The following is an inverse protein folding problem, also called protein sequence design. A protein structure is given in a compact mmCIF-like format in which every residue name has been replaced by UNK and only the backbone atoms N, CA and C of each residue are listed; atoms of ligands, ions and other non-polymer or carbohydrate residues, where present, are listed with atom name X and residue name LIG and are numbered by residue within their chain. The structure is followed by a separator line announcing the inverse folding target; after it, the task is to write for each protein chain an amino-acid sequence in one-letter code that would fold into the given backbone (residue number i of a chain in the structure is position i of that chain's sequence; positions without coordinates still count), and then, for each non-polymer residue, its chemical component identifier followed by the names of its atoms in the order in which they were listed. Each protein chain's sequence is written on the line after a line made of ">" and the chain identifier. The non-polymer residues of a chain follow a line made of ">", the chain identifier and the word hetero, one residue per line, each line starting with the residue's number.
data_IF_633029941783
#
_entry.id   IF_633029941783
#
_cell.length_a   1.000
_cell.length_b   1.000
_cell.length_c   1.000
_cell.angle_alpha   90.00
_cell.angle_beta   90.00
_cell.angle_gamma   90.00
#
_symmetry.space_group_name_H-M   'P 1'
#
loop_
_entity.id
_entity.type
_entity.pdbx_description
1 polymer ?
#
# COMPACT_ATOMS: atom_id res chain seq x y z
N UNK A 1 -1.62 -17.32 -14.74
CA UNK A 1 -0.57 -17.05 -15.60
C UNK A 1 0.76 -17.70 -14.75
N UNK A 2 0.59 -17.74 -13.27
CA UNK A 2 1.85 -18.20 -12.98
C UNK A 2 1.54 -20.17 -12.35
N UNK A 3 0.63 -20.32 -12.79
CA UNK A 3 0.76 -21.81 -12.76
C UNK A 3 2.30 -22.36 -12.80
N UNK A 4 3.40 -22.17 -13.47
CA UNK A 4 4.81 -22.64 -13.35
C UNK A 4 5.58 -23.15 -11.76
N UNK A 5 4.83 -22.09 -10.78
CA UNK A 5 5.20 -21.46 -9.72
C UNK A 5 4.67 -22.84 -8.95
N UNK A 6 4.14 -24.06 -9.60
CA UNK A 6 3.49 -25.05 -8.71
C UNK A 6 4.44 -25.87 -8.88
N UNK A 7 5.85 -25.54 -9.42
CA UNK A 7 7.02 -26.91 -9.89
C UNK A 7 8.11 -26.52 -8.62
N UNK A 8 9.07 -27.44 -9.20
CA UNK A 8 10.22 -27.06 -8.56
C UNK A 8 11.19 -25.88 -9.15
N UNK A 9 12.07 -25.23 -8.10
CA UNK A 9 12.82 -24.17 -9.12
C UNK A 9 13.46 -24.77 -10.44
N UNK A 10 13.46 -24.33 -11.37
CA UNK A 10 14.58 -24.71 -12.47
C UNK A 10 15.71 -24.77 -12.44
N UNK A 11 16.13 -24.80 -13.50
CA UNK A 11 18.08 -24.34 -13.14
C UNK A 11 18.26 -23.08 -13.57
N UNK A 12 17.14 -22.29 -14.30
CA UNK A 12 17.22 -20.90 -14.79
C UNK A 12 16.76 -19.77 -13.74
N UNK A 13 16.39 -20.08 -12.62
CA UNK A 13 15.74 -19.71 -11.74
C UNK A 13 16.85 -19.24 -10.15
N UNK A 14 16.80 -18.62 -9.56
CA UNK A 14 17.98 -18.62 -8.56
C UNK A 14 16.33 -19.28 -7.03
N UNK A 15 17.19 -20.40 -6.58
CA UNK A 15 15.97 -21.18 -5.65
C UNK A 15 15.58 -19.87 -4.37
N UNK A 16 16.09 -19.31 -3.78
CA UNK A 16 15.55 -18.50 -2.90
C UNK A 16 14.70 -17.29 -3.36
N UNK A 17 14.81 -17.17 -5.12
CA UNK A 17 14.04 -16.20 -5.69
C UNK A 17 12.61 -16.23 -5.99
N UNK A 18 12.79 -18.24 -6.30
CA UNK A 18 11.55 -19.26 -6.83
C UNK A 18 10.84 -19.23 -5.14
N UNK A 19 11.61 -19.00 -4.36
CA UNK A 19 10.84 -19.44 -2.97
C UNK A 19 10.34 -18.18 -2.61
N UNK A 20 10.46 -17.31 -2.68
CA UNK A 20 10.37 -15.49 -2.61
C UNK A 20 8.89 -15.38 -3.56
N UNK A 21 9.00 -15.70 -5.03
CA UNK A 21 8.11 -15.78 -5.67
C UNK A 21 6.82 -16.36 -4.80
N UNK A 22 6.65 -17.71 -4.75
CA UNK A 22 6.07 -18.79 -4.13
C UNK A 22 5.00 -18.11 -3.18
N UNK A 23 5.72 -17.65 -2.35
CA UNK A 23 4.74 -16.90 -1.15
C UNK A 23 4.74 -15.89 -1.65
N UNK A 24 5.13 -14.29 -2.37
CA UNK A 24 4.22 -13.50 -3.00
C UNK A 24 3.30 -14.10 -3.67
N UNK A 25 2.97 -14.85 -4.21
CA UNK A 25 1.71 -15.04 -4.58
C UNK A 25 1.06 -15.73 -4.25
N UNK A 26 0.97 -15.80 -2.99
CA UNK A 26 -0.42 -16.09 -1.87
C UNK A 26 -1.14 -14.60 -1.92
N UNK A 27 -2.11 -14.65 -2.12
CA UNK A 27 -3.16 -13.59 -2.42
C UNK A 27 -4.46 -13.17 -1.83
N UNK A 28 -4.75 -12.52 -1.23
CA UNK A 28 -6.24 -12.15 -0.17
C UNK A 28 -6.19 -11.42 0.51
N UNK A 29 -7.73 -11.57 1.46
CA UNK A 29 -8.13 -10.70 2.73
C UNK A 29 -7.37 -11.59 3.56
N UNK A 30 -6.69 -10.85 4.84
CA UNK A 30 -6.15 -11.61 6.04
C UNK A 30 -6.36 -11.13 6.86
N UNK A 31 -6.86 -11.44 8.11
CA UNK A 31 -7.01 -10.80 9.34
C UNK A 31 -5.38 -10.66 10.18
N UNK A 32 -4.74 -10.20 10.50
CA UNK A 32 -3.40 -9.04 10.75
C UNK A 32 -3.66 -9.60 12.16
N UNK A 33 -4.97 -8.92 13.20
CA UNK A 33 -4.90 -8.67 14.56
C UNK A 33 -6.71 -8.21 14.12
N UNK A 34 -7.11 -8.73 15.37
CA UNK A 34 -8.62 -8.49 15.51
C UNK A 34 -9.22 -7.13 15.05
N UNK A 35 -9.65 -6.96 14.62
CA UNK A 35 -10.03 -5.39 13.90
C UNK A 35 -8.93 -4.61 12.73
N UNK A 36 -7.93 -5.75 12.47
CA UNK A 36 -7.00 -5.15 11.37
C UNK A 36 -6.94 -6.02 9.79
N UNK A 37 -7.20 -5.77 9.13
CA UNK A 37 -7.31 -6.72 7.64
C UNK A 37 -6.64 -6.15 6.73
N UNK A 38 -5.52 -6.89 6.05
CA UNK A 38 -4.75 -6.64 5.01
C UNK A 38 -5.27 -7.10 3.98
N UNK A 39 -5.15 -6.98 2.53
CA UNK A 39 -5.66 -7.07 1.13
C UNK A 39 -3.90 -7.18 0.66
N UNK A 40 -3.26 -8.22 0.40
CA UNK A 40 -2.33 -9.04 -0.22
C UNK A 40 -2.21 -9.52 -1.67
N UNK A 41 -0.97 -9.17 -2.26
CA UNK A 41 -1.00 -9.66 -3.80
C UNK A 41 -1.93 -8.91 -4.68
N UNK A 42 -2.68 -7.73 -4.63
CA UNK A 42 -3.56 -7.01 -5.33
C UNK A 42 -2.42 -5.94 -6.15
N UNK A 43 -1.84 -5.56 -5.89
CA UNK A 43 -0.68 -5.24 -6.36
C UNK A 43 0.93 -5.04 -5.78
N UNK A 44 1.93 -4.07 -6.10
CA UNK A 44 2.57 -4.13 -5.87
C UNK A 44 3.09 -4.01 -3.98
N UNK A 45 2.11 -3.06 -3.62
CA UNK A 45 1.97 -2.97 -1.81
C UNK A 45 1.08 -3.66 -1.39
N UNK A 46 0.94 -3.39 -0.47
CA UNK A 46 -0.76 -4.37 0.69
C UNK A 46 -1.63 -2.89 1.44
N UNK A 47 -2.53 -2.93 0.56
CA UNK A 47 -3.75 -2.43 1.92
C UNK A 47 -4.43 -2.80 2.71
N UNK A 48 -3.99 -1.98 4.10
CA UNK A 48 -4.53 -2.01 5.57
C UNK A 48 -6.28 -1.12 5.57
N UNK A 49 -6.47 -2.18 6.05
CA UNK A 49 -8.43 -1.80 6.66
C UNK A 49 -8.31 -2.38 7.89
N UNK A 50 -8.45 -0.79 8.79
CA UNK A 50 -9.06 -0.56 10.20
C UNK A 50 -10.07 -0.76 10.93
N UNK A 51 -11.02 -1.42 11.68
CA UNK A 51 -12.32 -0.99 12.02
C UNK A 51 -12.21 -0.30 13.26
N UNK A 52 -12.51 1.01 12.58
CA UNK A 52 -13.33 1.83 13.87
C UNK A 52 -14.81 1.33 14.11
N UNK A 53 -14.91 2.66 15.31
CA UNK A 53 -16.61 2.34 15.91
C UNK A 53 -17.59 2.06 14.24
N UNK A 54 -17.32 2.84 13.27
CA UNK A 54 -18.38 3.32 12.41
C UNK A 54 -18.03 3.17 11.34
N UNK A 55 -17.19 2.67 10.61
CA UNK A 55 -16.20 2.74 9.71
C UNK A 55 -14.71 1.45 9.42
N UNK A 56 -14.71 2.03 8.34
CA UNK A 56 -12.74 1.63 8.36
C UNK A 56 -11.96 2.69 8.04
N UNK A 57 -10.49 2.88 8.68
CA UNK A 57 -9.41 3.70 8.30
C UNK A 57 -8.69 2.89 7.31
N UNK A 58 -8.53 2.81 6.22
CA UNK A 58 -7.77 2.72 5.19
C UNK A 58 -6.41 3.44 5.00
N UNK A 59 -5.29 2.41 4.97
CA UNK A 59 -4.12 2.35 4.96
C UNK A 59 -3.42 2.24 3.70
N UNK A 60 -2.62 3.00 2.88
CA UNK A 60 -1.75 2.98 1.76
C UNK A 60 -2.90 2.37 0.64
N UNK A 61 -3.53 2.95 -0.08
CA UNK A 61 -4.34 2.16 -0.74
C UNK A 61 -3.92 1.79 -2.10
N UNK A 62 -2.80 1.24 -2.36
CA UNK A 62 -2.49 0.51 -3.31
C UNK A 62 -1.84 1.61 -4.37
N UNK A 63 -1.48 1.51 -5.96
CA UNK A 63 -0.61 2.05 -6.54
C UNK A 63 -2.12 2.57 -7.90
N UNK A 64 -3.15 1.96 -8.45
CA UNK A 64 -4.03 1.85 -8.92
C UNK A 64 -5.54 1.88 -8.83
N UNK A 65 -6.11 2.86 -9.26
CA UNK A 65 -7.76 2.61 -8.64
C UNK A 65 -8.41 1.39 -8.77
N UNK A 66 -7.36 0.66 -10.03
CA UNK A 66 -8.72 -0.72 -10.13
C UNK A 66 -8.24 -1.55 -9.52
N UNK A 67 -7.47 -1.73 -8.71
CA UNK A 67 -6.55 -2.59 -7.78
C UNK A 67 -7.31 -2.58 -6.36
N UNK A 68 -6.90 -0.75 -6.17
CA UNK A 68 -7.87 -0.18 -4.68
C UNK A 68 -9.29 -1.06 -4.76
N UNK A 69 -9.90 -0.07 -5.83
CA UNK A 69 -11.42 -0.79 -5.96
C UNK A 69 -11.78 -2.35 -5.75
N UNK A 70 -11.12 -3.02 -5.99
CA UNK A 70 -10.93 -4.06 -6.19
C UNK A 70 -10.84 -5.41 -4.67
N UNK A 71 -9.97 -4.80 -3.91
CA UNK A 71 -9.31 -4.68 -2.91
C UNK A 71 -10.41 -4.69 -1.59
N UNK A 72 -10.73 -2.82 -1.88
CA UNK A 72 -12.20 -2.53 -0.90
C UNK A 72 -13.29 -3.60 -1.65
N UNK A 73 -13.68 -3.89 -2.76
CA UNK A 73 -14.85 -4.65 -2.77
C UNK A 73 -14.71 -6.30 -1.78
N UNK A 74 -13.56 -6.56 -2.13
CA UNK A 74 -13.02 -8.17 -1.42
C UNK A 74 -13.14 -7.64 0.34
N UNK A 75 -13.08 -6.86 0.69
CA UNK A 75 -13.23 -6.46 2.09
C UNK A 75 -14.95 -6.67 1.87
N UNK A 76 -15.46 -5.22 1.57
CA UNK A 76 -17.03 -5.80 1.48
C UNK A 76 -17.84 -7.06 1.22
N UNK A 77 -17.34 -7.59 0.92
CA UNK A 77 -17.97 -9.07 0.28
C UNK A 77 -17.77 -9.81 1.81
N UNK A 78 -17.13 -9.87 2.14
CA UNK A 78 -16.51 -10.51 3.37
C UNK A 78 -16.19 -10.10 4.74
N UNK A 79 -16.89 -8.78 4.78
CA UNK A 79 -16.87 -8.24 6.16
C UNK A 79 -17.68 -7.37 6.48
N UNK A 80 -18.67 -6.76 5.52
CA UNK A 80 -19.41 -6.31 5.33
C UNK A 80 -19.59 -4.68 4.40
N UNK A 81 -20.13 -3.76 4.27
CA UNK A 81 -20.16 -2.54 3.54
C UNK A 81 -20.47 -1.76 4.60
N UNK A 82 -18.97 -1.12 5.07
CA UNK A 82 -19.36 -0.25 5.70
C UNK A 82 -18.37 1.79 5.40
N UNK A 83 -18.79 2.55 5.73
CA UNK A 83 -18.08 3.93 5.07
C UNK A 83 -16.55 4.06 5.72
N UNK A 84 -15.91 4.26 4.69
CA UNK A 84 -14.57 4.71 4.98
C UNK A 84 -15.03 5.89 5.64
N UNK A 85 -13.84 6.47 6.86
CA UNK A 85 -13.56 7.67 7.77
C UNK A 85 -12.31 8.06 7.84
N UNK A 86 -11.25 7.52 7.22
CA UNK A 86 -9.83 7.99 6.51
C UNK A 86 -9.28 7.02 5.85
N UNK A 87 -8.70 8.08 5.06
CA UNK A 87 -7.38 6.89 4.56
C UNK A 87 -6.25 7.88 5.18
N UNK A 88 -4.95 7.01 5.49
CA UNK A 88 -4.02 7.30 5.91
C UNK A 88 -2.81 6.70 4.93
N UNK A 89 -1.96 7.80 4.04
CA UNK A 89 -0.91 7.40 3.71
C UNK A 89 0.35 7.31 4.30
N UNK A 90 1.09 6.32 4.31
CA UNK A 90 2.25 5.99 4.88
C UNK A 90 3.45 6.93 4.49
N UNK A 91 3.51 6.81 3.51
CA UNK A 91 5.49 7.93 2.66
C UNK A 91 4.41 7.93 1.07
N UNK A 92 5.35 8.51 0.56
CA UNK A 92 5.31 9.78 -0.63
C UNK A 92 5.33 8.67 -2.03
N UNK A 93 5.30 7.51 -1.93
CA UNK A 93 5.74 6.50 -3.30
C UNK A 93 4.46 6.05 -3.12
N UNK A 94 4.33 6.47 -5.06
CA UNK A 94 2.81 6.22 -5.77
C UNK A 94 1.88 4.72 -5.33
N UNK A 95 2.64 4.01 -4.86
CA UNK A 95 2.04 2.92 -4.52
C UNK A 95 1.15 2.56 -3.30
N UNK A 96 1.71 3.55 -2.38
CA UNK A 96 0.35 3.58 -1.20
C UNK A 96 0.16 4.58 -1.35
N UNK A 97 -0.22 5.43 -2.44
CA UNK A 97 -1.72 6.57 -2.59
C UNK A 97 -2.04 6.41 -3.85
N UNK A 98 -1.67 5.94 -4.78
CA UNK A 98 -2.35 6.13 -6.36
C UNK A 98 -3.43 5.77 -6.70
N UNK A 99 -3.95 4.46 -5.56
CA UNK A 99 -4.98 3.99 -5.89
C UNK A 99 -6.46 4.82 -5.37
N UNK A 100 -6.22 5.92 -4.54
CA UNK A 100 -6.93 6.27 -3.47
C UNK A 100 -8.34 6.54 -3.84
N UNK A 101 -8.60 7.18 -4.87
CA UNK A 101 -9.98 7.08 -6.19
C UNK A 101 -10.53 6.26 -5.96
N UNK A 102 -10.03 4.68 -5.64
CA UNK A 102 -11.12 3.48 -6.07
C UNK A 102 -11.52 3.30 -4.85
N UNK A 103 -11.00 4.29 -3.65
CA UNK A 103 -11.84 3.65 -2.79
C UNK A 103 -12.96 5.16 -2.11
N UNK A 104 -12.23 6.17 -2.22
CA UNK A 104 -13.01 7.48 -1.65
C UNK A 104 -13.02 8.46 -2.96
N UNK A 105 -13.91 9.25 -3.05
CA UNK A 105 -14.23 10.36 -3.90
C UNK A 105 -13.76 11.71 -3.49
N UNK A 106 -13.33 12.96 -4.59
CA UNK A 106 -12.85 13.94 -3.51
C UNK A 106 -14.22 14.78 -3.14
N UNK A 107 -15.41 14.23 -3.31
CA UNK A 107 -16.83 14.75 -2.29
C UNK A 107 -17.04 14.35 -0.89
N UNK A 108 -16.62 12.92 -0.93
CA UNK A 108 -16.37 12.65 0.25
C UNK A 108 -15.52 13.32 1.79
N UNK A 109 -14.23 13.78 0.95
CA UNK A 109 -13.17 14.48 1.67
C UNK A 109 -13.45 16.09 1.83
N UNK A 110 -14.25 16.60 0.56
CA UNK A 110 -14.92 18.45 0.59
C UNK A 110 -15.68 18.06 1.55
N UNK A 111 -16.87 17.01 2.27
CA UNK A 111 -17.61 17.05 3.07
C UNK A 111 -17.34 17.49 4.54
N UNK A 112 -16.28 16.50 4.31
CA UNK A 112 -15.75 16.50 5.75
C UNK A 112 -15.91 14.76 6.20
N UNK A 113 -16.62 13.80 5.65
CA UNK A 113 -16.94 12.40 6.08
C UNK A 113 -15.71 12.15 6.08
N UNK A 114 -14.51 11.85 4.96
CA UNK A 114 -13.41 11.59 4.92
C UNK A 114 -12.33 12.41 5.40
N UNK A 115 -11.39 12.06 6.29
CA UNK A 115 -9.72 12.27 6.58
C UNK A 115 -8.98 12.10 5.42
N UNK A 116 -7.83 12.73 4.84
CA UNK A 116 -7.26 12.04 4.27
C UNK A 116 -5.59 12.83 5.91
N UNK A 117 -5.09 11.78 5.90
CA UNK A 117 -3.58 11.96 6.53
C UNK A 117 -2.32 11.59 6.36
N UNK A 118 -1.74 12.08 6.60
CA UNK A 118 -0.28 12.12 5.90
C UNK A 118 1.18 12.74 6.67
N UNK A 119 2.12 11.81 6.31
CA UNK A 119 3.15 12.96 7.06
C UNK A 119 3.58 14.39 6.20
N UNK A 120 4.07 15.19 7.42
CA UNK A 120 4.64 16.51 6.87
C UNK A 120 5.33 16.09 5.15
N UNK A 121 5.08 17.68 4.46
CA UNK A 121 5.78 17.34 3.06
C UNK A 121 5.32 16.38 2.63
N UNK A 122 4.15 15.28 2.68
CA UNK A 122 4.11 14.50 1.70
C UNK A 122 4.02 14.65 0.32
N UNK A 123 2.92 15.50 0.22
CA UNK A 123 2.72 16.30 -1.28
C UNK A 123 3.87 16.58 -2.31
N UNK A 124 4.60 17.36 -1.59
CA UNK A 124 5.86 17.83 -2.48
C UNK A 124 6.68 17.15 -2.72
N UNK A 125 6.94 15.42 -1.72
CA UNK A 125 7.41 14.94 -2.69
C UNK A 125 6.63 13.82 -3.28
N UNK A 126 5.64 13.64 -3.60
CA UNK A 126 4.46 12.92 -4.27
C UNK A 126 5.02 13.28 -5.34
N UNK A 127 4.62 14.68 -5.57
CA UNK A 127 4.72 15.94 -7.08
C UNK A 127 5.99 15.74 -7.59
N UNK A 128 7.16 16.05 -6.39
CA UNK A 128 8.87 15.76 -7.02
C UNK A 128 8.88 14.29 -7.71
N UNK A 129 8.72 13.33 -7.51
CA UNK A 129 9.02 11.86 -7.82
C UNK A 129 8.23 11.53 -8.63
N UNK A 130 6.42 11.95 -9.21
CA UNK A 130 5.80 11.63 -9.85
C UNK A 130 5.84 12.21 -11.08
N UNK A 131 5.79 14.07 -11.00
CA UNK A 131 5.97 14.66 -12.10
C UNK A 131 7.19 14.80 -12.50
N UNK A 132 7.75 15.48 -11.76
CA UNK A 132 9.50 15.46 -11.71
C UNK A 132 10.47 14.64 -12.53
N UNK A 133 10.14 13.76 -11.79
CA UNK A 133 11.00 12.56 -11.98
C UNK A 133 10.27 11.63 -12.50
N UNK A 134 9.16 11.61 -12.88
CA UNK A 134 8.00 10.02 -13.03
C UNK A 134 8.67 9.39 -14.35
N UNK A 135 9.02 10.35 -15.91
CA UNK A 135 9.81 9.94 -16.76
C UNK A 135 11.20 8.83 -16.13
N UNK A 136 11.80 9.17 -15.32
CA UNK A 136 13.13 8.72 -14.96
C UNK A 136 13.05 7.46 -14.11
N UNK A 137 12.20 7.51 -13.02
CA UNK A 137 11.59 6.41 -12.30
C UNK A 137 10.88 5.20 -13.35
N UNK A 138 10.03 5.80 -14.40
CA UNK A 138 9.55 4.60 -15.05
C UNK A 138 10.47 3.71 -15.86
N UNK A 139 11.94 4.29 -16.52
CA UNK A 139 12.82 4.18 -16.89
C UNK A 139 13.53 3.10 -15.73
N UNK A 140 13.70 3.66 -14.57
CA UNK A 140 14.55 2.56 -13.40
C UNK A 140 13.63 1.64 -13.10
N UNK A 141 11.98 1.57 -13.27
CA UNK A 141 11.33 0.72 -12.74
C UNK A 141 11.42 -0.48 -13.87
N UNK A 142 11.53 -0.22 -14.99
CA UNK A 142 11.20 -0.85 -15.92
C UNK A 142 12.79 -1.87 -16.04
N UNK A 143 14.32 -1.58 -15.77
CA UNK A 143 14.90 -1.82 -15.51
C UNK A 143 14.92 -2.97 -14.03
N UNK A 144 14.47 -2.37 -12.60
CA UNK A 144 14.62 -3.54 -12.02
C UNK A 144 13.69 -3.83 -11.90
N UNK A 145 12.64 -3.57 -12.63
CA UNK A 145 11.63 -4.73 -12.34
C UNK A 145 11.40 -5.76 -13.71
N UNK A 146 12.17 -5.51 -14.71
CA UNK A 146 12.02 -6.65 -15.98
C UNK A 146 10.50 -6.45 -16.54
N UNK A 147 9.85 -5.06 -16.09
CA UNK A 147 8.26 -5.09 -16.53
C UNK A 147 7.98 -5.20 -18.18
N UNK A 148 8.80 -5.32 -19.07
CA UNK A 148 8.59 -5.70 -20.14
C UNK A 148 8.91 -7.59 -20.74
N UNK A 149 9.27 -8.21 -19.77
CA UNK A 149 9.34 -9.64 -19.58
C UNK A 149 8.35 -9.65 -19.23
N UNK A 150 7.90 -11.19 -19.94
CA UNK A 150 6.73 -12.11 -19.90
C UNK A 150 7.12 -12.96 -18.44
N UNK A 151 5.62 -13.16 -17.74
CA UNK A 151 5.62 -14.33 -16.65
C UNK A 151 6.29 -15.34 -17.09
N UNK A 152 7.68 -16.13 -16.50
CA UNK A 152 7.61 -17.45 -17.52
C UNK A 152 9.23 -17.82 -16.58
N UNK A 153 9.08 -19.32 -16.21
CA UNK A 153 10.31 -19.67 -15.42
C UNK A 153 11.63 -19.04 -16.28
N UNK A 154 11.76 -18.45 -17.14
CA UNK A 154 13.21 -17.80 -17.97
C UNK A 154 12.75 -16.46 -18.39
N UNK A 155 11.56 -15.96 -17.88
CA UNK A 155 11.11 -14.42 -17.92
C UNK A 155 10.93 -13.64 -16.57
N UNK A 156 9.77 -13.09 -16.53
CA UNK A 156 9.78 -12.30 -15.09
C UNK A 156 9.12 -13.19 -14.00
N UNK A 157 9.47 -13.52 -12.85
CA UNK A 157 9.14 -14.21 -11.95
C UNK A 157 8.65 -13.16 -10.88
N UNK A 158 8.93 -12.33 -10.47
CA UNK A 158 8.33 -11.40 -9.27
C UNK A 158 9.83 -10.24 -9.51
N UNK A 159 8.76 -9.41 -8.30
CA UNK A 159 9.71 -8.05 -8.35
C UNK A 159 10.45 -7.98 -7.33
N UNK A 160 10.24 -8.99 -6.19
CA UNK A 160 10.97 -9.13 -4.62
C UNK A 160 9.75 -8.99 -3.91
N UNK A 161 9.17 -8.08 -3.53
CA UNK A 161 8.45 -7.37 -2.78
C UNK A 161 7.24 -7.46 -3.30
N UNK A 162 6.92 -8.05 -3.93
CA UNK A 162 5.50 -8.66 -5.23
C UNK A 162 5.75 -9.63 -6.01
N UNK A 163 4.36 -9.82 -6.90
CA UNK A 163 4.05 -9.98 -8.04
C UNK A 163 5.01 -9.61 -9.16
N UNK A 164 4.41 -7.93 -9.46
CA UNK A 164 4.36 -6.62 -10.17
C UNK A 164 3.93 -5.77 -9.56
N UNK A 165 3.73 -4.75 -10.54
CA UNK A 165 3.73 -3.60 -10.59
C UNK A 165 1.87 -3.64 -11.01
N UNK A 166 0.97 -2.70 -10.72
CA UNK A 166 -0.90 -2.74 -11.33
C UNK A 166 -0.30 -2.26 -12.70
N UNK A 167 -0.64 -1.54 -13.65
CA UNK A 167 -1.08 -0.87 -14.98
C UNK A 167 -2.21 0.17 -15.06
N UNK A 168 -2.83 -0.01 -14.04
CA UNK A 168 -3.93 1.00 -13.92
C UNK A 168 -3.83 2.35 -13.82
N UNK A 169 -5.10 2.98 -13.49
CA UNK A 169 -5.25 4.49 -13.48
C UNK A 169 -4.43 4.90 -12.35
N UNK A 170 -3.92 5.65 -12.17
CA UNK A 170 -2.93 6.57 -11.15
C UNK A 170 -4.01 7.62 -10.49
N UNK A 171 -4.37 7.88 -9.10
CA UNK A 171 -4.75 9.42 -8.84
C UNK A 171 -4.08 9.66 -7.79
N UNK A 172 -4.55 11.10 -7.41
CA UNK A 172 -4.13 11.28 -5.71
C UNK A 172 -5.14 12.17 -5.55
N UNK A 173 -5.58 12.23 -3.96
CA UNK A 173 -6.10 13.47 -3.19
C UNK A 173 -5.65 13.69 -2.09
N UNK A 174 -5.52 15.54 -2.08
CA UNK A 174 -4.41 16.19 -1.08
C UNK A 174 -4.93 15.65 0.17
N UNK A 175 -3.92 15.19 0.95
CA UNK A 175 -4.01 15.49 2.74
C UNK A 175 -4.85 16.54 3.29
N UNK A 176 -5.28 16.20 3.75
CA UNK A 176 -6.40 17.44 4.87
C UNK A 176 -5.69 17.62 6.31
N UNK A 177 -5.00 16.59 6.32
CA UNK A 177 -4.22 16.23 8.04
C UNK A 177 -3.23 16.07 7.65
N UNK A 178 -1.90 16.60 8.33
CA UNK A 178 -0.70 16.46 8.16
C UNK A 178 0.50 16.20 9.71
N UNK A 179 0.73 15.36 9.81
CA UNK A 179 1.33 14.79 11.03
C UNK A 179 2.41 15.41 11.20
N UNK A 180 3.14 16.52 11.78
CA UNK A 180 4.15 17.37 11.77
C UNK A 180 5.18 16.95 12.99
N UNK A 181 4.77 16.18 14.18
CA UNK A 181 5.51 16.07 15.26
C UNK A 181 5.44 14.27 15.47
N UNK A 182 6.65 13.93 15.79
CA UNK A 182 6.54 12.24 16.70
C UNK A 182 5.62 12.63 17.96
N UNK A 183 4.81 11.46 18.08
CA UNK A 183 4.31 11.39 19.08
C UNK A 183 2.66 11.80 19.34
N UNK A 184 2.84 12.48 17.54
CA UNK A 184 1.30 13.24 17.69
C UNK A 184 0.29 12.08 17.71
N UNK A 185 -0.79 12.11 18.82
CA UNK A 185 -1.82 11.27 18.71
C UNK A 185 -3.15 12.12 18.09
N UNK A 186 -4.31 11.04 16.92
CA UNK A 186 -5.33 11.21 16.98
C UNK A 186 -6.35 9.70 17.36
N UNK A 187 -7.77 10.59 17.30
CA UNK A 187 -8.48 9.46 17.56
C UNK A 187 -9.38 9.43 16.02
N UNK A 188 -9.45 8.47 15.56
CA UNK A 188 -10.30 8.56 14.18
C UNK A 188 -11.16 7.36 14.71
N UNK A 189 -12.52 7.51 14.39
CA UNK A 189 -13.80 6.72 14.48
C UNK A 189 -13.53 5.57 15.45
N UNK A 190 -12.72 6.24 16.61
CA UNK A 190 -12.81 5.74 17.98
C UNK A 190 -11.50 4.82 17.98
N UNK A 191 -10.63 4.57 16.98
CA UNK A 191 -9.03 4.35 17.21
C UNK A 191 -8.19 5.40 17.43
N UNK A 192 -7.60 5.50 18.55
CA UNK A 192 -6.54 6.52 19.14
C UNK A 192 -5.50 5.56 18.44
N UNK A 193 -4.74 6.26 17.56
CA UNK A 193 -3.28 6.37 17.00
C UNK A 193 -2.20 7.26 17.01
N UNK A 194 -1.26 6.78 17.27
CA UNK A 194 -0.08 7.72 17.62
C UNK A 194 0.99 7.20 16.64
N UNK A 195 1.27 8.57 16.01
CA UNK A 195 2.09 8.37 14.86
C UNK A 195 3.80 8.78 15.37
N UNK A 196 4.51 8.29 14.56
CA UNK A 196 5.85 8.65 14.78
C UNK A 196 6.60 8.87 13.15
N UNK A 197 7.11 9.83 13.20
CA UNK A 197 7.83 10.74 11.70
C UNK A 197 9.14 9.75 11.63
N UNK A 198 9.61 9.47 10.42
CA UNK A 198 10.09 8.91 10.01
C UNK A 198 11.02 9.05 8.68
N UNK A 199 11.49 10.39 8.44
CA UNK A 199 11.72 11.08 6.82
C UNK A 199 13.24 10.93 6.55
N UNK A 200 13.16 10.39 5.50
CA UNK A 200 14.44 10.20 4.81
C UNK A 200 14.51 8.37 5.44
N UNK A 201 14.06 7.47 5.55
CA UNK A 201 14.20 6.28 5.74
C UNK A 201 14.03 5.36 4.51
N UNK A 202 12.73 4.98 4.25
CA UNK A 202 12.61 5.04 2.97
C UNK A 202 11.87 5.58 1.92
N UNK A 203 11.18 6.57 2.15
CA UNK A 203 11.21 7.77 1.67
C UNK A 203 11.29 8.75 2.32
N UNK A 204 11.20 10.49 1.59
CA UNK A 204 11.71 11.37 2.09
C UNK A 204 10.59 11.93 3.39
N UNK A 205 9.04 11.66 3.36
CA UNK A 205 8.26 12.01 4.00
C UNK A 205 8.11 10.84 3.68
N UNK A 206 7.67 10.04 5.29
CA UNK A 206 7.38 8.95 5.96
C UNK A 206 6.89 8.77 7.18
N UNK A 207 6.28 8.16 7.74
CA UNK A 207 5.61 7.57 9.22
C UNK A 207 5.28 6.36 9.27
N UNK A 208 5.72 5.91 10.83
CA UNK A 208 4.81 5.07 11.26
C UNK A 208 3.78 5.31 12.32
N UNK A 209 2.98 4.22 12.71
CA UNK A 209 2.30 4.89 14.08
C UNK A 209 1.94 3.32 14.50
N UNK A 210 1.20 3.64 15.81
CA UNK A 210 0.76 2.79 17.05
C UNK A 210 -0.80 2.82 17.35
N UNK A 211 -1.29 1.65 17.50
CA UNK A 211 -2.33 1.18 17.82
C UNK A 211 -2.34 0.76 19.27
N UNK A 212 -2.32 1.47 20.26
CA UNK A 212 -2.10 0.94 21.62
C UNK A 212 -3.43 -0.19 21.86
N UNK A 213 -4.71 -0.12 21.64
CA UNK A 213 -5.93 -0.69 21.97
C UNK A 213 -5.71 -2.03 21.21
N UNK A 214 -4.89 -2.24 19.94
CA UNK A 214 -4.88 -3.54 19.31
C UNK A 214 -3.19 -4.31 19.02
N UNK A 215 -2.53 -3.85 20.36
CA UNK A 215 -0.86 -3.58 20.29
C UNK A 215 -0.58 -3.98 18.98
N UNK A 216 -0.59 -3.19 17.91
CA UNK A 216 -0.58 -3.61 16.56
C UNK A 216 0.38 -1.95 16.16
N UNK A 217 1.82 -1.94 15.17
CA UNK A 217 2.55 -1.44 15.36
C UNK A 217 2.59 -1.26 13.84
N UNK A 218 2.27 -0.48 12.92
CA UNK A 218 2.41 -0.45 11.33
C UNK A 218 3.59 0.37 10.73
N UNK A 219 4.46 -0.25 9.96
CA UNK A 219 5.73 0.39 9.71
C UNK A 219 6.16 0.80 8.42
N UNK A 220 5.16 0.66 7.94
CA UNK A 220 5.02 0.87 6.07
C UNK A 220 6.37 0.03 5.25
N UNK A 221 7.02 0.20 4.56
CA UNK A 221 8.55 -0.50 4.34
C UNK A 221 9.54 -0.23 5.23
N UNK A 222 9.30 0.76 6.34
CA UNK A 222 10.33 0.16 7.32
C UNK A 222 10.54 -0.80 7.65
N UNK A 223 9.89 -1.91 8.02
CA UNK A 223 9.63 -3.23 7.93
C UNK A 223 8.85 -4.11 6.99
N UNK A 224 9.91 -4.72 5.98
CA UNK A 224 9.49 -5.91 5.07
C UNK A 224 9.86 -7.22 5.07
N UNK A 225 9.19 -7.86 4.68
CA UNK A 225 9.12 -9.35 4.76
C UNK A 225 10.36 -9.93 3.48
N UNK A 226 10.62 -8.88 2.58
CA UNK A 226 11.11 -9.42 1.17
C UNK A 226 11.60 -7.94 0.90
N UNK A 227 12.65 -7.98 -0.42
CA UNK A 227 13.83 -6.76 -0.72
C UNK A 227 13.76 -7.08 -2.35
N UNK A 228 13.29 -5.94 -2.83
CA UNK A 228 13.81 -5.93 -4.53
C UNK A 228 14.94 -5.60 -5.19
#
# INVERSE_FOLDING_TARGET
>A
AYAFLDQDAPDTANPSLWRDTQLNHIYGLFEVTDGIYQVRGYDMSNVTFIKGDTGWIVVDPLMSMECAAAAFSLVEENLGTFPVKAVIYSHSHVDHFGGVRGIISEEDVQSGDVQVIAPEGFEKHAVSENIYAGTAMGRRASYQYGTMLEASETGALAIGIGMGQSRGSTSYISPTLEITETGEKHTIDGVEIEFQLTPGTEAPAEMNFWIGSKNALWMAENCTGTLH
#
